data_IF_631552435678
#
_entry.id   IF_631552435678
#
_cell.length_a   1.000
_cell.length_b   1.000
_cell.length_c   1.000
_cell.angle_alpha   90.00
_cell.angle_beta   90.00
_cell.angle_gamma   90.00
#
_symmetry.space_group_name_H-M   'P 1'
#
loop_
_entity.id
_entity.type
_entity.pdbx_description
1 polymer ?
#
# COMPACT_ATOMS: atom_id res chain seq x y z
N UNK A 1 -56.13 -76.49 -19.96
CA UNK A 1 -56.02 -74.94 -19.85
C UNK A 1 -55.22 -74.73 -18.13
N UNK A 2 -53.95 -74.49 -18.40
CA UNK A 2 -52.80 -73.90 -17.33
C UNK A 2 -52.57 -72.26 -17.57
N UNK A 3 -53.06 -71.69 -16.72
CA UNK A 3 -53.14 -70.02 -16.52
C UNK A 3 -51.47 -69.90 -16.45
N UNK A 4 -50.64 -69.39 -16.99
CA UNK A 4 -49.39 -68.76 -16.52
C UNK A 4 -49.31 -67.45 -15.51
N UNK A 5 -49.16 -67.52 -14.71
CA UNK A 5 -48.89 -66.65 -13.48
C UNK A 5 -47.92 -65.56 -13.78
N UNK A 6 -47.84 -64.68 -14.44
CA UNK A 6 -46.70 -63.78 -14.99
C UNK A 6 -46.77 -62.69 -13.43
N UNK A 7 -46.13 -62.74 -12.58
CA UNK A 7 -45.25 -62.14 -11.34
C UNK A 7 -44.76 -60.95 -11.79
N UNK A 8 -44.96 -59.69 -12.30
CA UNK A 8 -43.90 -58.70 -12.20
C UNK A 8 -43.23 -58.54 -11.25
N UNK A 9 -41.80 -58.59 -11.41
CA UNK A 9 -41.04 -58.41 -10.46
C UNK A 9 -41.23 -56.62 -10.76
N UNK A 10 -41.26 -56.28 -8.54
CA UNK A 10 -41.06 -55.29 -8.52
C UNK A 10 -40.03 -54.39 -8.53
N UNK A 11 -39.73 -53.36 -8.94
CA UNK A 11 -38.41 -52.58 -8.75
C UNK A 11 -37.29 -52.82 -7.47
N UNK A 12 -36.45 -53.43 -7.38
CA UNK A 12 -36.29 -52.97 -5.80
C UNK A 12 -35.87 -51.77 -5.93
N UNK A 13 -36.73 -50.90 -4.88
CA UNK A 13 -35.89 -49.54 -4.80
C UNK A 13 -34.46 -49.49 -4.14
N UNK A 14 -34.19 -48.38 -4.29
CA UNK A 14 -32.61 -48.36 -3.85
C UNK A 14 -32.55 -47.49 -2.57
N UNK A 15 -32.29 -48.28 -1.43
CA UNK A 15 -32.49 -47.93 0.17
C UNK A 15 -32.00 -46.44 0.34
N UNK A 16 -32.76 -46.31 1.25
CA UNK A 16 -33.11 -44.54 1.70
C UNK A 16 -31.63 -44.22 1.85
N UNK A 17 -31.08 -44.80 2.84
CA UNK A 17 -29.44 -44.21 2.79
C UNK A 17 -28.35 -43.84 1.64
N UNK A 18 -28.61 -44.73 1.04
CA UNK A 18 -28.13 -44.16 -0.38
C UNK A 18 -28.10 -42.75 -1.19
N UNK A 19 -29.45 -42.74 -0.76
CA UNK A 19 -29.72 -41.31 -1.67
C UNK A 19 -29.65 -40.02 -0.26
N UNK A 20 -29.37 -40.53 0.62
CA UNK A 20 -29.28 -39.56 1.95
C UNK A 20 -27.21 -39.28 2.00
N UNK A 21 -26.59 -40.63 1.73
CA UNK A 21 -25.37 -40.44 1.63
C UNK A 21 -25.04 -39.57 0.21
N UNK A 22 -25.25 -39.85 -0.93
CA UNK A 22 -25.34 -38.72 -1.84
C UNK A 22 -25.78 -37.30 -1.69
N UNK A 23 -26.83 -36.95 -0.98
CA UNK A 23 -27.35 -35.91 -0.83
C UNK A 23 -26.08 -35.12 0.12
N UNK A 24 -25.75 -36.01 1.14
CA UNK A 24 -24.34 -35.45 2.21
C UNK A 24 -23.44 -35.02 1.53
N UNK A 25 -22.76 -35.99 0.29
CA UNK A 25 -21.45 -35.89 -0.52
C UNK A 25 -21.73 -34.46 -1.62
N UNK A 26 -22.74 -34.25 -2.10
CA UNK A 26 -22.99 -33.14 -2.78
C UNK A 26 -23.10 -32.14 -2.17
N UNK A 27 -23.41 -31.77 -0.82
CA UNK A 27 -23.83 -31.01 0.09
C UNK A 27 -22.02 -30.29 0.58
N UNK A 28 -21.27 -31.44 0.70
CA UNK A 28 -19.78 -31.27 1.10
C UNK A 28 -19.02 -31.24 -0.53
N UNK A 29 -19.41 -31.52 -1.19
CA UNK A 29 -18.50 -30.76 -2.11
C UNK A 29 -19.39 -29.22 -2.72
N UNK A 30 -20.53 -28.76 -2.19
CA UNK A 30 -20.92 -27.80 -2.44
C UNK A 30 -19.93 -26.52 -1.51
N UNK A 31 -20.47 -27.27 -0.34
CA UNK A 31 -20.07 -26.03 0.55
C UNK A 31 -18.33 -26.15 0.55
N UNK A 32 -17.40 -27.20 0.21
CA UNK A 32 -15.89 -27.25 -0.29
C UNK A 32 -16.04 -26.37 -1.30
N UNK A 33 -16.29 -26.34 -2.41
CA UNK A 33 -16.52 -25.63 -3.31
C UNK A 33 -16.38 -24.03 -3.23
N UNK A 34 -17.67 -23.53 -2.39
CA UNK A 34 -17.72 -22.18 -1.73
C UNK A 34 -16.32 -21.72 -0.74
N UNK A 35 -16.38 -22.68 0.28
CA UNK A 35 -14.99 -22.46 0.86
C UNK A 35 -13.78 -22.39 -0.13
N UNK A 36 -13.45 -22.88 -1.36
CA UNK A 36 -12.29 -22.87 -2.02
C UNK A 36 -12.51 -21.73 -3.02
N UNK A 37 -13.79 -21.28 -2.99
CA UNK A 37 -14.02 -20.20 -4.00
C UNK A 37 -13.95 -18.92 -3.51
N UNK A 38 -14.18 -18.60 -1.82
CA UNK A 38 -14.24 -17.46 -1.44
C UNK A 38 -12.56 -17.24 -1.02
N UNK A 39 -12.07 -18.58 -0.60
CA UNK A 39 -10.78 -18.50 -0.36
C UNK A 39 -9.66 -17.84 -1.44
N UNK A 40 -10.00 -18.30 -2.29
CA UNK A 40 -9.19 -17.69 -3.78
C UNK A 40 -9.53 -16.37 -3.90
N UNK A 41 -10.63 -16.15 -4.05
CA UNK A 41 -11.36 -14.84 -3.88
C UNK A 41 -11.35 -13.43 -3.10
N UNK A 42 -10.95 -13.83 -1.41
CA UNK A 42 -10.67 -13.18 -0.66
C UNK A 42 -9.37 -12.51 -1.18
N UNK A 43 -10.15 -10.64 -1.21
CA UNK A 43 -8.83 -9.88 -1.09
C UNK A 43 -7.56 -10.15 -0.05
N UNK A 44 -6.29 -9.53 -0.35
CA UNK A 44 -5.52 -10.07 0.72
C UNK A 44 -5.76 -8.99 2.00
N UNK A 45 -5.49 -9.26 3.59
CA UNK A 45 -6.23 -8.36 4.32
C UNK A 45 -4.89 -7.88 4.98
N UNK A 46 -4.79 -6.62 3.74
CA UNK A 46 -3.85 -5.50 4.33
C UNK A 46 -3.48 -4.88 5.31
N UNK A 47 -2.73 -4.41 6.25
CA UNK A 47 -2.57 -3.94 7.42
C UNK A 47 -2.49 -2.26 6.76
N UNK A 48 -2.55 -1.93 6.23
CA UNK A 48 -2.73 -0.49 5.80
C UNK A 48 -4.30 -0.11 5.41
N UNK A 49 -4.60 1.20 5.28
CA UNK A 49 -6.07 1.65 4.79
C UNK A 49 -5.61 1.45 3.01
N UNK A 50 -7.04 0.72 2.81
CA UNK A 50 -6.35 0.08 1.34
C UNK A 50 -7.25 1.39 0.38
N UNK A 51 -7.50 1.69 -0.87
CA UNK A 51 -8.36 2.47 -1.80
C UNK A 51 -9.29 1.19 -2.70
N UNK A 52 -10.64 1.93 -2.09
CA UNK A 52 -11.70 1.19 -3.06
C UNK A 52 -11.24 0.84 -4.38
N UNK A 53 -11.20 2.08 -4.85
CA UNK A 53 -10.72 1.63 -6.23
C UNK A 53 -9.44 2.45 -6.65
N UNK A 54 -7.84 1.42 -7.17
CA UNK A 54 -6.75 2.12 -6.72
C UNK A 54 -6.47 3.75 -8.32
N UNK A 55 -6.42 4.46 -7.56
CA UNK A 55 -6.29 5.99 -8.36
C UNK A 55 -4.93 6.07 -9.28
N UNK A 56 -4.86 6.35 -10.02
CA UNK A 56 -3.42 7.34 -10.60
C UNK A 56 -2.66 7.74 -9.42
N UNK A 57 -1.42 7.48 -9.16
CA UNK A 57 -0.79 8.63 -8.41
C UNK A 57 -0.33 9.73 -9.70
N UNK A 58 -0.18 10.48 -8.73
CA UNK A 58 0.46 12.15 -9.22
C UNK A 58 1.47 12.19 -9.20
N UNK A 59 2.66 12.57 -10.01
CA UNK A 59 4.13 12.58 -10.67
C UNK A 59 4.82 13.33 -9.39
N UNK A 60 5.93 13.69 -8.65
CA UNK A 60 6.30 14.49 -8.13
C UNK A 60 7.49 15.39 -8.88
N UNK A 61 8.12 16.52 -9.20
CA UNK A 61 8.60 16.99 -9.85
C UNK A 61 9.57 18.28 -8.96
N UNK A 62 10.50 18.53 -8.60
CA UNK A 62 11.06 19.29 -7.86
C UNK A 62 12.43 19.78 -7.66
N UNK A 63 13.56 19.98 -6.82
CA UNK A 63 14.48 20.15 -6.65
C UNK A 63 14.58 19.03 -5.92
N UNK A 64 15.86 18.29 -5.92
CA UNK A 64 16.52 17.49 -4.90
C UNK A 64 18.87 18.16 -4.73
N UNK A 65 18.89 16.87 -3.86
CA UNK A 65 20.50 16.93 -3.54
C UNK A 65 21.15 16.05 -3.69
N UNK A 66 21.60 15.62 -4.99
CA UNK A 66 22.50 14.84 -5.21
C UNK A 66 23.84 15.18 -5.75
N UNK A 67 24.78 14.24 -5.21
CA UNK A 67 26.20 14.26 -5.41
C UNK A 67 27.07 15.79 -5.27
N UNK A 68 26.45 16.31 -4.19
CA UNK A 68 27.28 17.60 -3.80
C UNK A 68 26.67 18.65 -4.21
N UNK A 69 24.92 18.71 -5.19
CA UNK A 69 24.96 19.70 -6.00
C UNK A 69 23.18 19.56 -6.09
N UNK A 70 22.76 21.29 -6.30
CA UNK A 70 21.22 21.02 -6.63
C UNK A 70 21.21 20.59 -7.61
N UNK A 71 20.14 19.59 -8.09
CA UNK A 71 19.69 18.73 -9.55
C UNK A 71 18.12 19.20 -9.15
N UNK A 72 17.29 18.82 -10.76
CA UNK A 72 16.05 18.77 -10.64
C UNK A 72 15.96 17.06 -10.40
N UNK A 73 14.54 16.56 -9.87
CA UNK A 73 14.11 15.41 -9.73
C UNK A 73 12.82 14.85 -10.09
N UNK A 74 12.81 14.38 -11.13
CA UNK A 74 11.41 13.84 -11.20
C UNK A 74 11.22 12.21 -10.47
N UNK A 75 10.03 11.91 -9.89
CA UNK A 75 9.21 10.94 -9.67
C UNK A 75 7.95 10.49 -10.43
N UNK A 76 8.64 9.67 -11.72
CA UNK A 76 6.69 9.24 -12.36
C UNK A 76 6.72 7.79 -11.90
N UNK A 77 5.37 7.67 -11.59
CA UNK A 77 4.30 6.79 -11.26
C UNK A 77 4.27 5.73 -12.44
N UNK A 78 4.62 4.54 -12.06
CA UNK A 78 4.13 3.62 -13.05
C UNK A 78 5.70 3.19 -13.69
N UNK A 79 7.65 3.75 -13.20
CA UNK A 79 8.28 3.11 -13.52
C UNK A 79 9.29 1.87 -13.60
N UNK A 80 8.09 1.27 -12.67
CA UNK A 80 8.45 0.11 -12.30
C UNK A 80 8.49 -0.52 -10.91
N UNK A 81 9.05 0.96 -10.03
CA UNK A 81 9.15 0.70 -8.58
C UNK A 81 8.33 0.71 -7.96
N UNK A 82 7.79 -0.16 -6.56
CA UNK A 82 7.27 0.62 -5.91
C UNK A 82 7.66 1.35 -4.95
N UNK A 83 6.58 2.46 -4.63
CA UNK A 83 7.29 3.51 -4.26
C UNK A 83 6.06 4.03 -2.76
N UNK A 84 6.96 4.43 -1.42
CA UNK A 84 6.54 4.72 -0.74
C UNK A 84 6.46 6.26 -0.50
N UNK A 85 5.47 7.21 -0.62
CA UNK A 85 5.79 8.94 -0.89
C UNK A 85 5.38 9.31 0.98
N UNK A 86 5.90 10.28 0.82
CA UNK A 86 5.45 10.99 2.72
C UNK A 86 5.76 12.38 2.27
N UNK A 87 4.74 13.08 2.61
CA UNK A 87 4.53 14.41 2.94
C UNK A 87 5.25 14.95 4.45
N UNK A 88 6.20 16.02 4.75
CA UNK A 88 6.43 15.84 6.04
C UNK A 88 7.78 17.44 5.56
N UNK A 89 8.35 17.53 6.92
CA UNK A 89 9.72 18.77 6.32
C UNK A 89 10.47 18.69 7.93
N UNK A 90 11.23 19.39 7.84
CA UNK A 90 12.82 18.97 8.55
C UNK A 90 12.67 19.28 10.05
N UNK A 91 11.53 20.71 10.37
CA UNK A 91 11.54 21.20 11.65
C UNK A 91 10.21 20.57 12.21
N UNK A 92 9.88 19.14 11.81
CA UNK A 92 8.91 18.21 12.14
C UNK A 92 9.23 17.87 13.87
N UNK A 93 8.82 17.76 14.95
CA UNK A 93 9.63 17.41 16.22
C UNK A 93 9.31 15.84 16.49
N UNK A 94 8.30 15.46 15.96
CA UNK A 94 7.93 13.80 16.08
C UNK A 94 7.45 13.08 14.64
N UNK A 95 6.66 13.19 14.19
CA UNK A 95 6.15 12.18 13.27
C UNK A 95 7.32 12.18 12.01
N UNK A 96 7.59 13.03 11.45
CA UNK A 96 8.80 12.40 10.20
C UNK A 96 9.66 12.41 10.44
N UNK A 97 10.45 12.17 11.55
CA UNK A 97 11.56 11.69 11.81
C UNK A 97 11.23 9.85 12.53
N UNK A 98 10.07 9.47 12.62
CA UNK A 98 9.68 8.47 13.40
C UNK A 98 9.05 7.70 11.84
N UNK A 99 9.01 8.60 10.81
CA UNK A 99 7.98 8.05 9.68
C UNK A 99 9.41 7.29 9.23
N UNK A 100 10.06 8.21 8.78
CA UNK A 100 10.98 7.87 7.61
C UNK A 100 12.02 6.78 8.77
N UNK A 101 12.74 6.73 9.94
CA UNK A 101 12.88 5.75 10.67
C UNK A 101 12.00 3.81 10.20
N UNK A 102 11.17 4.24 10.10
CA UNK A 102 10.28 3.15 9.95
C UNK A 102 10.16 2.79 8.93
N UNK A 103 10.22 3.48 7.74
CA UNK A 103 10.25 3.16 6.25
C UNK A 103 11.98 2.81 6.49
N UNK A 104 12.65 3.08 6.73
CA UNK A 104 13.88 2.21 6.28
C UNK A 104 14.31 1.43 7.25
N UNK A 105 13.17 0.96 8.40
CA UNK A 105 13.84 -0.38 9.39
C UNK A 105 12.67 -1.31 8.09
N UNK A 106 11.84 -1.06 7.60
CA UNK A 106 11.19 -1.83 6.51
C UNK A 106 11.90 -2.01 5.52
N UNK A 107 12.87 -0.97 4.70
CA UNK A 107 13.62 -1.63 3.88
C UNK A 107 14.73 -2.14 4.23
N UNK A 108 15.48 -2.23 5.57
CA UNK A 108 16.28 -2.69 5.46
C UNK A 108 16.32 -4.63 5.85
N UNK A 109 14.92 -4.78 6.32
CA UNK A 109 14.47 -6.09 6.49
C UNK A 109 14.48 -6.88 4.97
N UNK A 110 14.17 -6.03 3.84
CA UNK A 110 13.87 -6.28 2.21
C UNK A 110 15.37 -6.94 2.14
N UNK A 111 15.21 -8.33 1.17
CA UNK A 111 16.14 -8.28 0.54
C UNK A 111 16.92 -7.79 -0.67
N UNK A 112 17.94 -7.83 -0.94
CA UNK A 112 18.81 -6.59 -2.02
C UNK A 112 17.21 -6.59 -3.29
N UNK A 113 17.26 -7.92 -3.83
CA UNK A 113 16.17 -7.60 -5.04
C UNK A 113 14.84 -7.04 -4.73
N UNK A 114 14.21 -7.71 -3.58
CA UNK A 114 13.19 -6.17 -3.03
C UNK A 114 13.25 -4.98 -2.94
N UNK A 115 14.63 -4.57 -2.33
CA UNK A 115 14.98 -3.13 -2.25
C UNK A 115 14.91 -2.23 -3.88
N UNK A 116 15.84 -3.59 -4.37
CA UNK A 116 16.22 -2.45 -6.11
C UNK A 116 14.69 -2.28 -6.38
N UNK A 117 14.00 -2.64 -6.36
CA UNK A 117 12.29 -2.54 -6.78
C UNK A 117 11.52 -1.62 -5.84
N UNK A 118 12.03 -0.79 -4.51
CA UNK A 118 11.58 -0.07 -3.79
C UNK A 118 12.47 1.03 -3.31
N UNK A 119 11.24 1.98 -3.47
CA UNK A 119 11.99 3.57 -3.02
C UNK A 119 11.14 3.97 -2.80
N UNK A 120 11.74 5.25 -1.40
CA UNK A 120 10.98 6.27 -0.46
C UNK A 120 11.15 7.43 -0.93
N UNK A 121 10.42 8.07 -1.13
CA UNK A 121 9.94 9.79 -1.60
C UNK A 121 9.78 10.53 -0.61
N UNK A 122 10.24 11.25 0.27
CA UNK A 122 9.97 12.57 0.81
C UNK A 122 9.70 14.03 0.23
N UNK A 123 8.58 14.71 0.52
CA UNK A 123 8.25 15.61 -0.36
C UNK A 123 8.32 16.79 0.93
N UNK A 124 8.80 18.07 0.52
CA UNK A 124 8.81 19.39 2.02
C UNK A 124 7.48 19.79 1.46
N UNK A 125 6.89 19.91 2.95
CA UNK A 125 5.69 20.44 2.92
C UNK A 125 5.98 22.25 3.37
N UNK A 126 7.34 22.23 3.77
CA UNK A 126 8.01 23.72 4.39
C UNK A 126 9.09 24.29 2.78
N UNK A 127 8.64 24.28 1.78
CA UNK A 127 9.92 24.95 1.07
C UNK A 127 10.58 26.21 1.20
N UNK A 128 10.32 27.12 2.06
CA UNK A 128 11.01 27.86 3.01
C UNK A 128 11.55 27.58 3.30
N UNK A 129 11.48 26.80 4.26
CA UNK A 129 12.61 26.43 5.19
C UNK A 129 13.74 25.60 4.99
N UNK A 130 13.41 24.46 4.19
CA UNK A 130 13.77 23.56 3.68
C UNK A 130 14.64 23.09 3.10
N UNK A 131 15.62 24.32 2.28
CA UNK A 131 16.29 23.82 1.66
C UNK A 131 16.56 22.54 0.51
N UNK A 132 16.78 21.92 -0.55
CA UNK A 132 17.46 20.73 -1.23
C UNK A 132 18.15 19.82 -0.58
N UNK A 133 19.65 20.73 -0.15
CA UNK A 133 20.52 20.43 0.84
C UNK A 133 20.33 19.73 2.68
N UNK A 134 19.28 20.73 2.65
CA UNK A 134 18.83 20.55 4.55
C UNK A 134 17.92 19.03 4.36
N UNK A 135 17.14 18.50 3.29
CA UNK A 135 16.29 17.70 3.16
C UNK A 135 16.82 16.95 3.00
N UNK A 136 18.28 16.78 2.07
CA UNK A 136 19.03 15.36 1.91
C UNK A 136 20.05 15.10 3.37
N UNK A 137 20.44 15.85 3.86
CA UNK A 137 20.85 15.50 5.50
C UNK A 137 20.29 15.13 6.29
N UNK A 138 18.72 15.50 6.45
CA UNK A 138 17.79 15.36 6.87
C UNK A 138 17.59 14.06 6.90
N UNK A 139 17.24 13.56 5.33
CA UNK A 139 16.65 12.06 4.84
C UNK A 139 17.62 11.19 5.17
N UNK A 140 18.90 11.18 4.75
CA UNK A 140 19.96 10.49 4.97
C UNK A 140 20.22 10.04 6.35
N UNK A 141 20.28 10.90 7.33
CA UNK A 141 19.95 10.62 8.86
C UNK A 141 19.34 9.54 8.92
N UNK A 142 18.16 9.34 8.34
CA UNK A 142 17.07 8.20 8.91
C UNK A 142 17.16 6.97 7.79
N UNK A 143 17.82 7.14 6.98
CA UNK A 143 17.59 6.26 5.70
C UNK A 143 18.32 6.90 4.43
N UNK A 144 17.73 5.90 3.75
CA UNK A 144 17.39 6.39 1.81
C UNK A 144 16.51 6.79 1.44
N UNK A 145 15.73 7.94 1.95
CA UNK A 145 14.67 8.52 1.20
C UNK A 145 15.40 9.77 -0.02
N UNK A 146 14.27 9.96 -0.55
CA UNK A 146 14.53 10.80 -1.66
C UNK A 146 13.63 11.54 -1.64
N UNK A 147 14.49 12.99 -1.06
CA UNK A 147 14.13 13.74 -0.24
C UNK A 147 13.73 15.02 -1.80
N UNK A 148 12.55 15.88 -2.17
CA UNK A 148 12.39 16.67 -2.50
C UNK A 148 11.81 17.80 -2.20
N UNK A 149 12.37 18.78 -2.99
CA UNK A 149 11.61 20.97 -2.63
C UNK A 149 10.75 20.19 -3.45
N UNK A 150 9.48 20.95 -3.45
CA UNK A 150 8.68 21.14 -4.79
C UNK A 150 8.25 22.55 -3.94
N UNK A 151 8.02 23.77 -4.85
CA UNK A 151 8.00 25.10 -4.61
C UNK A 151 6.17 25.16 -4.78
N UNK A 152 5.85 26.60 -4.01
CA UNK A 152 4.01 26.74 -4.62
C UNK A 152 3.92 27.45 -5.73
N UNK A 153 2.85 27.55 -6.48
CA UNK A 153 2.01 26.72 -5.98
C UNK A 153 1.69 25.60 -6.13
N UNK A 154 3.04 24.73 -7.26
CA UNK A 154 2.73 23.15 -7.88
C UNK A 154 2.98 22.34 -6.53
N UNK A 155 3.27 22.74 -4.92
CA UNK A 155 2.96 21.84 -4.04
C UNK A 155 1.94 21.42 -3.13
N UNK A 156 1.05 22.75 -3.41
CA UNK A 156 -0.61 22.91 -3.04
C UNK A 156 -1.15 21.61 -3.89
N UNK A 157 -0.64 22.14 -5.40
CA UNK A 157 -1.63 21.02 -6.29
C UNK A 157 -1.61 19.90 -6.03
N UNK A 158 0.17 19.49 -5.58
CA UNK A 158 0.44 18.02 -5.58
C UNK A 158 -0.37 17.64 -4.12
N UNK A 159 0.11 18.18 -3.28
CA UNK A 159 -0.53 17.46 -1.95
C UNK A 159 -2.20 17.63 -2.12
N UNK A 160 -3.25 18.22 -2.98
CA UNK A 160 -4.35 18.16 -2.78
C UNK A 160 -4.57 16.90 -4.09
N UNK A 161 -3.82 16.11 -4.73
CA UNK A 161 -3.79 14.95 -5.75
C UNK A 161 -3.61 13.82 -4.57
N UNK A 162 -3.01 14.17 -3.56
CA UNK A 162 -2.75 12.75 -2.25
C UNK A 162 -3.81 12.79 -1.52
N UNK A 163 -4.49 13.97 -1.32
CA UNK A 163 -5.77 14.17 0.02
C UNK A 163 -4.35 15.16 0.82
N UNK A 164 -3.79 15.49 0.94
CA UNK A 164 -2.71 16.10 2.22
C UNK A 164 -3.19 17.15 1.94
N UNK A 165 -2.99 17.64 3.49
CA UNK A 165 -3.86 18.99 4.14
C UNK A 165 -2.56 19.58 4.62
N UNK A 166 -1.94 20.80 4.29
CA UNK A 166 -1.47 21.30 5.68
C UNK A 166 -1.35 22.83 5.85
N UNK A 167 -1.08 23.49 7.04
CA UNK A 167 -1.06 24.59 7.36
C UNK A 167 -0.21 25.30 8.31
N UNK A 168 0.14 26.47 7.95
CA UNK A 168 1.19 27.04 8.76
C UNK A 168 0.57 27.49 9.95
N UNK A 169 0.85 27.15 10.94
CA UNK A 169 0.39 27.12 12.95
C UNK A 169 1.01 28.89 13.21
N UNK A 170 1.35 29.76 13.19
CA UNK A 170 1.74 30.73 14.42
C UNK A 170 2.39 30.04 15.78
N UNK A 171 3.49 30.37 15.97
CA UNK A 171 4.01 29.73 17.34
C UNK A 171 4.19 31.21 18.02
N UNK A 172 3.73 30.99 19.55
CA UNK A 172 4.58 32.07 20.65
C UNK A 172 5.89 32.25 20.29
N UNK A 173 6.15 33.82 20.49
CA UNK A 173 7.93 33.94 20.37
C UNK A 173 8.19 33.88 18.75
N UNK A 174 7.58 33.68 18.14
CA UNK A 174 7.63 34.07 16.59
C UNK A 174 7.75 32.62 15.98
N UNK A 175 8.37 32.59 14.23
CA UNK A 175 8.15 30.90 13.57
C UNK A 175 6.25 30.69 13.66
N UNK A 176 6.92 29.44 12.92
CA UNK A 176 5.51 28.76 12.47
C UNK A 176 5.98 26.79 12.70
N UNK A 177 4.82 26.22 13.19
CA UNK A 177 4.70 25.10 13.31
C UNK A 177 3.50 24.86 11.93
N UNK A 178 3.97 23.52 11.21
CA UNK A 178 2.87 23.31 9.98
C UNK A 178 1.97 22.02 10.65
N UNK A 179 1.08 22.03 10.57
CA UNK A 179 -0.61 20.94 10.52
C UNK A 179 0.08 19.96 9.58
N UNK A 180 -0.57 19.14 9.28
CA UNK A 180 -0.67 18.63 8.34
C UNK A 180 -0.87 16.92 8.30
N UNK A 181 -1.49 16.47 7.18
CA UNK A 181 -1.89 14.96 6.90
C UNK A 181 -0.51 13.90 7.27
N UNK A 182 -0.50 13.10 8.12
CA UNK A 182 0.53 12.41 8.63
C UNK A 182 0.68 10.96 7.73
N UNK A 183 -0.41 10.61 6.66
CA UNK A 183 0.15 9.89 5.64
C UNK A 183 1.05 9.50 4.86
N UNK A 184 1.49 8.07 4.76
CA UNK A 184 2.07 7.30 3.75
C UNK A 184 1.89 6.74 2.76
N UNK A 185 2.13 7.18 1.85
CA UNK A 185 0.80 6.04 0.53
C UNK A 185 2.18 5.14 -0.35
N UNK A 186 1.22 3.91 -0.14
CA UNK A 186 2.10 3.09 -0.77
C UNK A 186 1.71 2.83 -2.45
N UNK A 187 2.22 3.32 -3.29
CA UNK A 187 2.10 3.28 -5.06
C UNK A 187 2.66 2.39 -5.77
N UNK A 188 2.30 0.84 -6.20
CA UNK A 188 2.95 0.03 -7.01
C UNK A 188 3.34 0.31 -8.36
N UNK A 189 4.36 -0.96 -9.03
CA UNK A 189 4.96 -0.53 -9.81
C UNK A 189 4.34 -0.13 -11.34
N UNK A 190 2.93 0.00 -11.18
CA UNK A 190 1.77 0.23 -12.45
C UNK A 190 1.72 1.93 -12.11
N UNK A 191 2.08 2.60 -11.65
CA UNK A 191 1.77 4.22 -10.80
C UNK A 191 0.60 4.09 -10.14
N UNK A 192 -0.20 2.66 -9.24
CA UNK A 192 -1.88 2.98 -8.86
C UNK A 192 -1.00 3.41 -7.10
N UNK A 193 -1.93 4.31 -6.78
CA UNK A 193 -1.96 4.00 -5.22
C UNK A 193 -3.10 3.33 -4.55
N UNK A 194 -2.19 2.49 -3.93
CA UNK A 194 -3.03 0.44 -3.52
C UNK A 194 -3.46 1.11 -2.14
N UNK A 195 -2.40 1.27 -0.98
CA UNK A 195 -3.05 1.61 0.10
C UNK A 195 -2.04 2.74 0.73
N UNK A 196 -2.39 3.26 1.93
CA UNK A 196 -1.91 4.29 3.43
C UNK A 196 -1.66 3.29 4.27
N UNK A 197 -0.71 4.28 5.23
CA UNK A 197 -0.41 3.45 6.53
C UNK A 197 -0.10 5.28 7.25
N UNK A 198 -0.77 5.52 8.78
CA UNK A 198 -0.40 6.34 9.46
C UNK A 198 0.80 5.90 10.22
N UNK A 199 1.54 7.03 10.83
CA UNK A 199 2.49 6.92 11.69
C UNK A 199 2.80 5.20 12.83
N UNK A 200 1.26 5.50 13.45
CA UNK A 200 1.69 4.01 14.37
C UNK A 200 1.29 2.86 13.65
N UNK A 201 0.73 2.98 12.04
CA UNK A 201 1.13 1.56 11.49
C UNK A 201 2.20 1.73 10.90
N UNK A 202 2.96 2.60 10.22
CA UNK A 202 4.28 2.36 10.06
C UNK A 202 5.19 1.76 11.26
N UNK A 203 4.82 1.93 12.89
CA UNK A 203 6.05 1.00 13.56
C UNK A 203 5.94 -0.17 13.64
N UNK A 204 4.92 -1.09 12.90
CA UNK A 204 4.62 -2.28 13.13
C UNK A 204 5.08 -3.07 11.74
N UNK A 205 6.93 -3.24 12.01
CA UNK A 205 7.52 -3.16 10.63
C UNK A 205 7.36 -4.59 10.02
N UNK A 206 6.57 -5.67 10.35
CA UNK A 206 6.42 -6.49 9.81
C UNK A 206 5.15 -6.73 8.91
N UNK A 207 4.01 -6.41 9.48
CA UNK A 207 3.06 -5.90 8.78
C UNK A 207 2.92 -4.61 7.23
N UNK A 208 3.80 -3.79 7.64
CA UNK A 208 4.25 -3.13 6.66
C UNK A 208 4.92 -3.60 5.65
N UNK A 209 5.77 -4.55 5.96
CA UNK A 209 6.77 -5.43 4.71
C UNK A 209 5.93 -6.20 4.36
N UNK A 210 5.16 -7.04 4.94
CA UNK A 210 4.35 -7.73 4.31
C UNK A 210 2.94 -6.81 3.32
N UNK A 211 2.70 -6.26 3.44
CA UNK A 211 1.53 -5.09 2.86
C UNK A 211 2.62 -4.55 1.78
N UNK A 212 3.97 -4.60 1.36
CA UNK A 212 4.90 -3.96 0.45
C UNK A 212 4.90 -5.06 -0.23
N UNK A 213 5.32 -6.15 -0.23
CA UNK A 213 5.49 -7.37 -0.24
C UNK A 213 4.82 -7.59 -1.55
N UNK A 214 3.36 -7.93 -0.78
CA UNK A 214 2.15 -7.81 -1.51
C UNK A 214 2.01 -6.97 -2.58
N UNK A 215 2.19 -5.58 -2.42
CA UNK A 215 1.68 -5.43 -3.61
C UNK A 215 2.92 -5.24 -4.80
N UNK A 216 3.98 -5.45 -4.31
CA UNK A 216 5.54 -6.16 -5.27
C UNK A 216 4.55 -7.38 -6.42
N UNK A 217 4.32 -7.94 -5.82
CA UNK A 217 4.09 -9.35 -6.39
C UNK A 217 2.58 -9.20 -7.03
N UNK A 218 1.68 -8.24 -6.55
CA UNK A 218 0.36 -8.03 -7.66
C UNK A 218 0.78 -7.13 -9.26
N UNK A 219 0.36 -8.12 -10.14
CA UNK A 219 0.65 -7.14 -11.18
C UNK A 219 -0.51 -5.88 -10.88
N UNK A 220 -0.24 -4.93 -11.54
CA UNK A 220 -1.35 -3.95 -11.26
C UNK A 220 -2.22 -4.36 -12.46
N UNK A 221 -3.68 -4.69 -11.84
CA UNK A 221 -4.95 -4.81 -13.02
C UNK A 221 -4.88 -3.63 -13.89
N UNK A 222 -4.48 -3.94 -14.91
CA UNK A 222 -4.23 -3.61 -16.16
C UNK A 222 -5.61 -3.55 -17.15
#
# INVERSE_FOLDING_TARGET
MTRADTRSAEPVGRPWYVSALVAVLAALLLLGGVWVYTRIRSPFPYYGTVYDAPQQAAGVSGLSFTGGKVTPYAFTPGEGKTTAVFFGFTHCPDVCPATLAYLERARQAMTPAERAKFQVVFVSLDPDRDTPQRLNDYAKYFGDARSVQVKEPVLATLARSYAVSYVKAPLPGGGYQINHTSATFLIDAAGKKRLLWDVTQLGETARVLRDIRQVMNTPGNT
#
